data_IF_521389336209
#
_entry.id   IF_521389336209
#
_cell.length_a   1.000
_cell.length_b   1.000
_cell.length_c   1.000
_cell.angle_alpha   90.00
_cell.angle_beta   90.00
_cell.angle_gamma   90.00
#
_symmetry.space_group_name_H-M   'P 1'
#
loop_
_entity.id
_entity.type
_entity.pdbx_description
1 polymer ?
#
# COMPACT_ATOMS: atom_id res chain seq x y z
N UNK A 1 4.68 14.13 -14.26
CA UNK A 1 3.20 13.69 -13.59
C UNK A 1 3.20 14.02 -12.05
N UNK A 2 2.47 14.65 -11.56
CA UNK A 2 2.11 14.98 -9.94
C UNK A 2 1.83 14.20 -9.04
N UNK A 3 2.11 13.38 -8.00
CA UNK A 3 1.69 12.68 -6.99
C UNK A 3 1.24 13.63 -5.41
N UNK A 4 -0.01 13.37 -5.63
CA UNK A 4 -0.63 14.38 -4.34
C UNK A 4 -0.13 13.05 -2.96
N UNK A 5 0.31 12.88 -2.13
CA UNK A 5 0.51 11.81 -0.92
C UNK A 5 0.74 12.09 0.39
N UNK A 6 0.04 11.29 1.16
CA UNK A 6 0.64 11.40 2.63
C UNK A 6 1.53 10.64 2.63
N UNK A 7 2.56 11.13 2.81
CA UNK A 7 4.10 10.59 3.37
C UNK A 7 3.55 9.31 4.13
N UNK A 8 3.01 9.54 5.34
CA UNK A 8 3.04 8.65 6.30
C UNK A 8 1.83 7.20 5.90
N UNK A 9 0.97 7.16 4.91
CA UNK A 9 0.34 6.39 3.97
C UNK A 9 1.02 5.47 3.55
N UNK A 10 0.20 4.51 3.70
CA UNK A 10 0.82 2.50 2.93
C UNK A 10 0.20 3.04 1.37
N UNK A 11 -1.12 3.69 1.11
CA UNK A 11 -1.75 3.57 -0.24
C UNK A 11 -1.32 4.79 -0.83
N UNK A 12 -0.02 6.06 -0.26
CA UNK A 12 0.55 6.85 -1.05
C UNK A 12 1.60 6.25 -1.23
N UNK A 13 2.37 5.38 -0.55
CA UNK A 13 3.83 4.93 -0.23
C UNK A 13 3.65 3.31 -1.85
N UNK A 14 2.24 2.67 -1.76
CA UNK A 14 2.28 2.09 -2.72
C UNK A 14 2.86 2.19 -4.03
N UNK A 15 2.37 4.13 -4.59
CA UNK A 15 2.54 4.54 -5.92
C UNK A 15 4.15 5.18 -5.86
N UNK A 16 4.41 5.94 -4.86
CA UNK A 16 5.85 5.92 -4.56
C UNK A 16 6.82 4.75 -4.81
N UNK A 17 6.31 3.54 -3.99
CA UNK A 17 7.34 2.51 -4.22
C UNK A 17 7.76 2.09 -5.79
N UNK A 18 6.25 1.98 -6.07
CA UNK A 18 6.12 1.46 -8.00
C UNK A 18 7.28 2.69 -9.00
N UNK A 19 6.92 3.60 -8.93
CA UNK A 19 7.40 5.09 -9.50
C UNK A 19 8.63 4.98 -9.06
N UNK A 20 9.55 4.90 -8.33
CA UNK A 20 10.91 4.06 -8.21
C UNK A 20 11.24 2.78 -8.53
N UNK A 21 10.49 1.86 -8.56
CA UNK A 21 10.69 0.79 -9.27
C UNK A 21 10.78 0.91 -10.78
N UNK A 22 10.33 1.45 -11.44
CA UNK A 22 9.96 1.75 -12.88
C UNK A 22 10.75 2.92 -13.34
N UNK A 23 11.53 3.86 -12.68
CA UNK A 23 12.72 4.90 -12.58
C UNK A 23 11.94 5.87 -13.55
N UNK A 24 10.28 6.37 -13.10
CA UNK A 24 9.67 7.36 -13.33
C UNK A 24 9.67 8.47 -12.69
N UNK A 25 10.08 9.57 -13.25
CA UNK A 25 10.43 10.97 -12.58
C UNK A 25 8.90 11.58 -12.59
N UNK A 26 8.54 12.43 -11.23
CA UNK A 26 7.28 12.71 -10.80
C UNK A 26 7.56 13.94 -9.76
N UNK A 27 6.71 14.89 -9.71
CA UNK A 27 6.55 16.03 -9.14
C UNK A 27 5.98 15.42 -7.56
N UNK A 28 6.21 15.62 -6.52
CA UNK A 28 5.90 15.19 -4.95
C UNK A 28 5.24 16.42 -4.52
N UNK A 29 3.72 15.97 -4.12
CA UNK A 29 3.41 17.35 -3.70
C UNK A 29 3.29 16.34 -1.75
N UNK A 30 3.57 16.36 -1.13
CA UNK A 30 3.59 16.37 0.39
C UNK A 30 1.77 16.59 1.17
N UNK A 31 1.12 16.12 1.51
CA UNK A 31 -0.36 16.19 2.16
C UNK A 31 -0.18 15.47 3.35
N UNK A 32 0.06 15.71 4.31
CA UNK A 32 0.03 14.93 5.99
C UNK A 32 -1.19 15.11 6.30
N UNK A 33 -1.64 14.13 7.16
CA UNK A 33 -2.70 13.85 8.08
C UNK A 33 -2.59 15.02 8.72
N UNK A 34 -3.91 15.62 8.52
CA UNK A 34 -4.18 17.12 9.35
C UNK A 34 -3.54 18.04 8.86
N UNK A 35 -2.71 18.33 8.25
CA UNK A 35 -2.21 19.50 7.98
C UNK A 35 -3.16 20.54 7.44
N UNK A 36 -2.79 21.72 7.16
CA UNK A 36 -3.69 22.39 6.76
C UNK A 36 -3.79 22.52 5.03
N UNK A 37 -2.49 21.83 4.71
CA UNK A 37 -2.40 21.74 2.80
C UNK A 37 -3.12 20.91 2.66
N UNK A 38 -3.33 19.48 3.07
CA UNK A 38 -4.37 18.62 2.98
C UNK A 38 -6.10 19.29 3.28
N UNK A 39 -5.90 20.31 4.05
CA UNK A 39 -7.83 20.90 4.12
C UNK A 39 -7.81 21.33 2.85
N UNK A 40 -6.39 22.19 2.59
CA UNK A 40 -6.64 23.09 1.76
C UNK A 40 -6.79 22.55 -0.43
N UNK A 41 -6.60 21.25 -0.01
CA UNK A 41 -6.44 20.20 -0.77
C UNK A 41 -8.10 19.96 -1.09
N UNK A 42 -8.62 19.15 0.07
CA UNK A 42 -9.87 19.14 0.04
C UNK A 42 -10.81 20.21 -0.27
N UNK A 43 -10.58 21.72 -0.02
CA UNK A 43 -11.62 22.77 -0.43
C UNK A 43 -11.54 23.22 -1.87
N UNK A 44 -10.22 23.11 -2.37
CA UNK A 44 -10.22 22.96 -4.00
C UNK A 44 -10.60 21.81 -4.83
N UNK A 45 -10.94 20.73 -4.20
CA UNK A 45 -11.99 19.65 -5.35
C UNK A 45 -10.22 18.62 -5.65
N UNK A 46 -9.43 19.09 -5.24
CA UNK A 46 -8.48 18.08 -6.33
C UNK A 46 -8.28 16.75 -5.76
N UNK A 47 -8.44 16.57 -4.60
CA UNK A 47 -9.16 14.93 -4.60
C UNK A 47 -10.50 14.16 -4.80
N UNK A 48 -10.61 13.72 -6.22
CA UNK A 48 -11.69 13.16 -6.88
C UNK A 48 -12.81 12.34 -5.50
N UNK A 49 -12.12 11.78 -4.65
CA UNK A 49 -12.96 11.15 -3.92
C UNK A 49 -12.06 11.39 -2.32
N UNK A 50 -12.15 12.46 -2.11
CA UNK A 50 -11.69 12.67 -1.41
C UNK A 50 -10.50 12.34 -0.18
N UNK A 51 -9.58 11.48 -1.18
CA UNK A 51 -8.64 10.87 -0.41
C UNK A 51 -7.16 10.89 -1.28
N UNK A 52 -6.32 10.08 -0.58
CA UNK A 52 -4.90 10.22 -1.15
C UNK A 52 -4.72 8.76 -1.27
N UNK A 53 -3.69 8.62 -1.75
CA UNK A 53 -3.25 9.27 -2.82
C UNK A 53 -4.02 9.83 -4.40
N UNK A 54 -3.51 10.97 -4.79
CA UNK A 54 -4.13 11.35 -6.11
C UNK A 54 -2.59 11.42 -7.36
N UNK A 55 -2.80 10.55 -8.31
CA UNK A 55 -1.74 11.21 -9.83
C UNK A 55 -2.29 12.07 -10.55
N UNK A 56 -2.12 13.05 -10.72
CA UNK A 56 -2.04 14.13 -11.86
C UNK A 56 -1.47 13.78 -13.26
N UNK A 57 -2.14 13.45 -14.34
CA UNK A 57 -1.50 13.40 -15.62
C UNK A 57 -1.18 14.52 -16.23
N UNK A 58 -0.18 14.67 -17.02
CA UNK A 58 -0.04 15.86 -17.30
C UNK A 58 -0.82 16.53 -18.24
N UNK A 59 -1.98 15.91 -19.23
CA UNK A 59 -2.83 16.69 -19.44
C UNK A 59 -4.29 17.05 -18.36
N UNK A 60 -3.53 16.90 -17.20
CA UNK A 60 -4.66 17.51 -16.01
C UNK A 60 -5.23 16.84 -15.48
N UNK A 61 -5.56 15.31 -15.93
CA UNK A 61 -6.80 13.92 -15.83
C UNK A 61 -6.10 13.70 -14.10
N UNK A 62 -6.78 13.45 -13.46
CA UNK A 62 -6.66 13.23 -11.76
C UNK A 62 -7.06 11.62 -12.12
N UNK A 63 -5.69 10.73 -11.50
CA UNK A 63 -6.48 9.34 -10.96
C UNK A 63 -6.13 9.13 -9.35
N UNK A 64 -7.69 8.64 -8.86
CA UNK A 64 -7.92 8.73 -7.41
C UNK A 64 -7.68 6.96 -7.50
N UNK A 65 -7.64 6.37 -5.96
CA UNK A 65 -7.60 4.80 -5.28
C UNK A 65 -6.31 4.22 -6.00
N UNK A 66 -5.57 4.30 -5.13
CA UNK A 66 -3.55 3.62 -4.99
C UNK A 66 -3.66 1.88 -6.18
N UNK A 67 -4.85 1.23 -5.96
CA UNK A 67 -4.27 -0.09 -6.72
C UNK A 67 -4.60 0.66 -7.91
N UNK A 68 -5.84 1.33 -8.66
CA UNK A 68 -5.95 1.66 -9.73
C UNK A 68 -4.92 2.65 -10.41
N UNK A 69 -4.10 3.49 -9.60
CA UNK A 69 -3.15 3.84 -9.89
C UNK A 69 -1.80 3.49 -10.22
N UNK A 70 -1.65 2.02 -9.41
CA UNK A 70 -0.47 1.06 -9.54
C UNK A 70 -0.99 0.28 -11.16
N UNK A 71 -2.15 -0.36 -11.38
CA UNK A 71 -2.76 -0.59 -12.65
C UNK A 71 -2.41 0.17 -13.87
N UNK A 72 -2.52 1.56 -13.77
CA UNK A 72 -2.44 2.45 -14.90
C UNK A 72 -0.73 2.89 -14.98
N UNK A 73 0.02 2.64 -14.55
CA UNK A 73 1.63 2.78 -13.98
C UNK A 73 1.94 1.88 -14.31
N UNK A 74 1.97 0.74 -14.36
CA UNK A 74 2.10 -0.83 -14.16
C UNK A 74 1.95 -1.56 -15.74
N UNK A 75 0.91 -0.54 -16.71
CA UNK A 75 0.31 -1.09 -17.66
C UNK A 75 1.26 -0.95 -18.81
N UNK A 76 1.54 -2.40 -19.68
CA UNK A 76 2.74 -2.65 -20.50
C UNK A 76 4.18 -2.69 -20.06
N UNK A 77 4.35 -2.66 -18.85
CA UNK A 77 5.40 -3.34 -17.84
C UNK A 77 5.87 -4.17 -17.32
N UNK A 78 6.29 -5.02 -16.84
CA UNK A 78 6.85 -6.12 -16.33
C UNK A 78 6.12 -6.14 -14.65
N UNK A 79 5.78 -5.09 -14.40
CA UNK A 79 4.89 -5.25 -13.50
C UNK A 79 3.46 -5.62 -13.37
N UNK A 80 2.97 -5.44 -14.38
CA UNK A 80 1.70 -5.90 -14.64
C UNK A 80 1.93 -6.99 -15.37
N UNK A 81 1.27 -8.39 -15.02
CA UNK A 81 1.52 -9.70 -15.78
C UNK A 81 0.77 -9.92 -17.18
N UNK A 82 0.96 -9.89 -18.24
CA UNK A 82 0.57 -10.33 -19.91
C UNK A 82 -0.07 -11.07 -20.00
N UNK A 83 0.03 -12.38 -19.34
CA UNK A 83 -0.98 -13.70 -19.11
C UNK A 83 -2.28 -13.02 -18.31
N UNK A 84 -3.18 -12.89 -19.26
CA UNK A 84 -4.84 -12.85 -18.63
C UNK A 84 -4.82 -13.22 -17.64
N UNK A 85 -4.47 -14.55 -17.26
CA UNK A 85 -5.08 -15.46 -16.22
C UNK A 85 -4.08 -14.61 -15.10
N UNK A 86 -3.20 -14.81 -14.89
CA UNK A 86 -1.79 -14.24 -14.33
C UNK A 86 -1.99 -12.70 -13.73
N UNK A 87 -2.91 -11.59 -14.79
CA UNK A 87 -2.99 -10.37 -14.85
C UNK A 87 -4.46 -10.54 -13.58
N UNK A 88 -5.06 -11.34 -14.07
CA UNK A 88 -6.55 -11.75 -13.34
C UNK A 88 -6.14 -12.17 -11.63
N UNK A 89 -5.46 -12.78 -11.08
CA UNK A 89 -4.45 -13.41 -10.15
C UNK A 89 -4.45 -11.79 -9.20
N UNK A 90 -3.12 -11.14 -9.69
CA UNK A 90 -2.64 -9.95 -9.41
C UNK A 90 -3.78 -8.97 -8.92
N UNK A 91 -4.81 -8.93 -9.96
CA UNK A 91 -5.86 -8.05 -9.95
C UNK A 91 -6.92 -8.58 -8.31
N UNK A 92 -6.93 -10.19 -8.27
CA UNK A 92 -7.79 -10.60 -7.36
C UNK A 92 -6.83 -10.89 -5.44
N UNK A 93 -5.28 -10.46 -5.50
CA UNK A 93 -4.78 -9.58 -4.58
C UNK A 93 -5.14 -8.39 -4.34
N UNK A 94 -4.72 -7.59 -5.30
CA UNK A 94 -5.16 -6.18 -4.79
C UNK A 94 -6.66 -5.84 -4.78
N UNK A 95 -8.05 -6.36 -4.77
CA UNK A 95 -8.93 -6.57 -4.40
C UNK A 95 -9.29 -7.02 -3.10
N UNK A 96 -8.36 -8.18 -2.77
CA UNK A 96 -8.55 -8.82 -1.43
C UNK A 96 -7.91 -8.33 -0.56
N UNK A 97 -6.62 -7.05 -0.71
CA UNK A 97 -6.19 -6.29 -0.19
C UNK A 97 -7.18 -5.38 0.93
N UNK A 98 -7.62 -4.52 -0.29
CA UNK A 98 -8.65 -3.40 -0.14
C UNK A 98 -10.02 -4.10 0.56
N UNK A 99 -10.41 -5.30 0.35
CA UNK A 99 -11.36 -5.88 1.42
C UNK A 99 -11.23 -6.37 2.53
N UNK A 100 -10.21 -7.25 2.93
CA UNK A 100 -10.03 -7.88 3.91
C UNK A 100 -8.82 -7.25 4.66
N UNK A 101 -7.98 -6.84 4.26
CA UNK A 101 -6.13 -6.62 4.33
C UNK A 101 -6.13 -5.02 5.19
N UNK A 102 -6.50 -3.95 4.28
CA UNK A 102 -6.23 -2.66 4.54
C UNK A 102 -6.99 -2.24 5.69
N UNK A 103 -8.30 -2.69 5.44
CA UNK A 103 -9.19 -2.00 6.52
C UNK A 103 -8.81 -2.52 8.12
N UNK A 104 -8.01 -3.59 7.98
CA UNK A 104 -7.38 -4.41 9.46
C UNK A 104 -6.39 -4.09 9.54
N UNK A 105 -5.20 -4.18 8.94
CA UNK A 105 -3.94 -4.34 9.13
C UNK A 105 -3.65 -2.38 8.82
N UNK A 106 -4.00 -1.83 8.32
CA UNK A 106 -3.47 -0.25 8.27
C UNK A 106 -4.62 0.10 9.32
N UNK A 107 -5.49 -0.14 9.77
CA UNK A 107 -6.84 0.75 10.26
C UNK A 107 -6.32 0.33 11.66
N UNK A 108 -5.67 -0.46 12.21
CA UNK A 108 -4.60 -1.25 13.58
C UNK A 108 -3.59 -0.46 13.48
N UNK A 109 -3.09 -0.33 12.53
CA UNK A 109 -1.96 0.46 12.80
C UNK A 109 -1.72 2.16 12.97
N UNK A 110 -2.88 2.26 12.12
CA UNK A 110 -3.19 4.35 12.28
C UNK A 110 -3.84 4.28 13.17
N UNK A 111 -4.57 3.73 13.82
CA UNK A 111 -5.12 3.76 15.46
C UNK A 111 -3.82 3.96 16.70
N UNK A 112 -2.57 3.20 16.01
CA UNK A 112 -1.97 3.31 17.27
C UNK A 112 -0.74 4.53 16.86
N UNK A 113 -0.90 4.76 15.98
CA UNK A 113 0.29 5.77 15.36
C UNK A 113 0.03 7.60 14.81
N UNK A 114 -1.83 7.69 14.52
CA UNK A 114 -2.12 8.79 14.76
C UNK A 114 -2.52 9.27 16.11
N UNK A 115 -2.16 9.90 16.55
CA UNK A 115 -2.64 10.56 17.78
C UNK A 115 -4.27 11.09 18.37
N UNK A 116 -4.59 12.00 17.17
CA UNK A 116 -6.08 11.81 17.06
C UNK A 116 -6.82 10.82 16.72
N UNK A 117 -6.15 9.62 16.09
CA UNK A 117 -7.19 8.70 15.94
C UNK A 117 -7.10 7.64 18.09
N UNK A 118 -6.66 7.93 18.47
CA UNK A 118 -6.61 7.55 20.00
C UNK A 118 -7.82 7.42 20.47
N UNK A 119 -8.25 8.45 20.05
CA UNK A 119 -10.11 8.06 20.76
C UNK A 119 -10.90 6.55 20.10
N UNK A 120 -10.56 6.44 18.88
CA UNK A 120 -11.23 5.65 18.19
C UNK A 120 -10.23 3.81 18.69
N UNK A 121 -9.57 3.77 19.69
CA UNK A 121 -8.28 2.74 19.86
C UNK A 121 -9.38 1.78 20.73
N UNK A 122 -10.31 1.47 21.23
CA UNK A 122 -10.69 0.83 22.24
C UNK A 122 -10.08 -0.38 22.40
N UNK A 123 -10.22 -0.94 23.26
CA UNK A 123 -9.76 -1.91 23.58
C UNK A 123 -9.93 -3.24 22.90
N UNK A 124 -11.28 -3.75 22.98
CA UNK A 124 -12.40 -4.30 22.35
C UNK A 124 -11.85 -4.81 20.12
N UNK A 125 -11.81 -3.12 19.96
CA UNK A 125 -11.45 -2.92 18.76
C UNK A 125 -9.94 -3.51 18.42
N UNK A 126 -9.22 -2.89 19.53
CA UNK A 126 -7.95 -3.21 19.10
C UNK A 126 -7.44 -4.54 19.22
N UNK A 127 -8.36 -5.46 20.26
CA UNK A 127 -8.17 -7.01 19.90
C UNK A 127 -8.71 -7.52 19.18
N UNK A 128 -10.00 -7.00 18.64
CA UNK A 128 -10.51 -7.45 17.54
C UNK A 128 -9.76 -7.26 16.17
N UNK A 129 -8.82 -6.74 15.74
CA UNK A 129 -8.00 -5.88 14.93
C UNK A 129 -6.81 -6.68 14.41
N UNK A 130 -6.67 -7.33 15.74
CA UNK A 130 -5.31 -8.05 16.58
C UNK A 130 -5.43 -9.58 15.94
N UNK A 131 -6.60 -10.06 16.15
CA UNK A 131 -7.15 -11.48 15.67
C UNK A 131 -6.96 -11.70 14.39
N UNK A 132 -7.81 -10.46 13.90
CA UNK A 132 -8.50 -10.98 12.28
C UNK A 132 -6.99 -10.78 11.43
N UNK A 133 -6.46 -9.53 11.95
CA UNK A 133 -5.02 -9.10 11.04
C UNK A 133 -3.81 -10.46 11.30
N UNK A 134 -3.62 -11.41 12.14
CA UNK A 134 -3.27 -12.38 12.39
C UNK A 134 -3.51 -13.66 11.66
N UNK A 135 -5.21 -13.96 11.18
CA UNK A 135 -5.88 -14.41 10.60
C UNK A 135 -5.50 -14.06 9.12
N UNK A 136 -5.49 -13.17 8.79
CA UNK A 136 -5.19 -12.32 7.08
C UNK A 136 -3.60 -12.53 7.43
N UNK A 137 -2.71 -12.55 8.02
CA UNK A 137 -1.49 -12.79 7.64
C UNK A 137 -1.18 -14.04 7.43
N UNK A 138 -1.96 -15.08 8.54
CA UNK A 138 -1.54 -16.34 7.79
C UNK A 138 -2.20 -17.34 6.89
N UNK A 139 -3.06 -16.39 6.17
CA UNK A 139 -3.46 -17.00 5.08
C UNK A 139 -2.95 -16.33 4.06
N UNK A 140 -2.19 -14.96 3.86
CA UNK A 140 -0.88 -15.07 3.07
C UNK A 140 0.44 -16.00 3.44
N UNK A 141 0.79 -16.00 4.37
CA UNK A 141 1.58 -16.94 4.76
C UNK A 141 1.53 -18.48 4.83
N UNK A 142 0.14 -19.19 3.99
CA UNK A 142 -0.02 -20.02 3.90
C UNK A 142 0.29 -20.08 2.34
N UNK A 143 -0.64 -18.89 1.80
CA UNK A 143 -0.07 -19.26 -0.10
C UNK A 143 1.54 -18.75 -0.35
N UNK A 144 1.77 -17.96 0.73
CA UNK A 144 3.59 -17.81 0.05
C UNK A 144 4.83 -18.83 0.63
N UNK A 145 3.66 -19.97 1.35
CA UNK A 145 4.50 -21.05 1.44
C UNK A 145 5.00 -22.28 0.68
N UNK A 146 4.44 -21.88 -1.00
CA UNK A 146 4.66 -22.70 -1.72
C UNK A 146 5.01 -21.64 -3.36
N UNK A 147 5.34 -20.57 -3.01
CA UNK A 147 5.17 -19.03 -4.19
C UNK A 147 6.36 -18.32 -3.03
N UNK A 148 7.04 -17.50 -4.33
CA UNK A 148 7.50 -16.68 -3.81
C UNK A 148 7.77 -15.28 -4.56
N UNK A 149 6.02 -15.22 -5.40
CA UNK A 149 5.22 -13.72 -5.77
C UNK A 149 3.77 -14.24 -5.45
N UNK A 150 2.77 -13.24 -5.38
CA UNK A 150 1.45 -13.16 -5.04
C UNK A 150 1.02 -13.58 -6.11
N UNK A 151 1.37 -13.21 -7.51
CA UNK A 151 1.13 -13.55 -8.60
C UNK A 151 1.85 -14.30 -9.89
N UNK A 152 1.77 -15.16 -10.63
CA UNK A 152 2.74 -15.76 -11.37
C UNK A 152 4.29 -16.27 -10.96
N UNK A 153 5.43 -15.56 -11.47
CA UNK A 153 6.65 -16.52 -10.95
C UNK A 153 7.59 -15.31 -11.40
N UNK A 154 6.97 -14.11 -11.25
CA UNK A 154 8.17 -12.60 -10.75
C UNK A 154 6.94 -11.37 -9.84
N UNK A 155 7.47 -10.29 -9.89
CA UNK A 155 6.92 -9.47 -8.72
C UNK A 155 6.19 -9.27 -9.59
N UNK A 156 4.90 -8.34 -8.90
CA UNK A 156 4.10 -7.41 -9.76
C UNK A 156 3.46 -6.91 -8.70
N UNK A 157 2.28 -5.28 -9.21
CA UNK A 157 1.37 -5.35 -8.35
C UNK A 157 1.00 -5.56 -7.91
N UNK A 158 0.07 -6.46 -7.40
CA UNK A 158 0.14 -7.26 -6.25
C UNK A 158 0.68 -7.31 -4.99
N UNK A 159 2.25 -7.52 -5.29
CA UNK A 159 3.40 -7.59 -4.18
C UNK A 159 3.19 -5.79 -3.48
N UNK A 160 3.68 -5.21 -4.50
CA UNK A 160 3.72 -3.50 -4.18
C UNK A 160 2.14 -3.31 -3.31
N UNK A 161 0.84 -3.61 -3.55
CA UNK A 161 -0.49 -3.66 -3.09
C UNK A 161 0.06 -3.82 -1.57
N UNK A 162 0.21 -5.33 -1.76
CA UNK A 162 0.21 -5.63 -0.01
C UNK A 162 1.30 -5.27 1.07
N UNK A 163 2.37 -5.02 -0.23
CA UNK A 163 3.78 -5.00 1.38
C UNK A 163 3.31 -3.42 1.56
N UNK A 164 2.73 -2.74 0.47
CA UNK A 164 2.78 -1.43 1.41
C UNK A 164 2.48 -1.16 3.15
N UNK A 165 1.18 -2.17 3.73
CA UNK A 165 1.04 -2.18 5.15
C UNK A 165 1.67 -3.42 5.72
N UNK A 166 1.91 -4.21 5.12
CA UNK A 166 2.70 -5.68 5.67
C UNK A 166 3.98 -5.79 6.10
N UNK A 167 5.00 -4.64 5.17
CA UNK A 167 6.03 -4.72 5.53
C UNK A 167 6.49 -3.82 6.87
N UNK A 168 5.72 -2.86 7.28
CA UNK A 168 5.20 -2.54 8.75
C UNK A 168 4.32 -2.25 9.86
N UNK A 169 3.38 -4.15 9.43
CA UNK A 169 2.53 -4.41 10.48
C UNK A 169 3.13 -4.78 11.42
N UNK A 170 4.27 -5.42 12.06
CA UNK A 170 5.28 -5.70 13.27
C UNK A 170 4.78 -4.38 13.75
N UNK A 171 6.15 -3.37 13.42
CA UNK A 171 6.02 -1.98 14.05
C UNK A 171 5.65 -1.11 14.06
N UNK A 172 4.79 -1.07 13.20
CA UNK A 172 3.09 -0.41 13.56
C UNK A 172 1.70 -0.34 14.08
N UNK A 173 1.57 -1.84 13.28
CA UNK A 173 0.53 -2.30 13.79
C UNK A 173 0.51 -3.81 14.87
N UNK A 174 1.75 -3.79 15.53
CA UNK A 174 1.72 -4.71 17.27
C UNK A 174 1.45 -5.96 16.69
N UNK A 175 1.50 -6.50 15.53
CA UNK A 175 1.23 -7.83 15.01
C UNK A 175 2.61 -8.66 15.24
N UNK A 176 2.26 -9.85 15.62
CA UNK A 176 3.68 -10.90 16.03
C UNK A 176 3.79 -11.52 14.29
N UNK A 177 4.62 -10.85 13.57
CA UNK A 177 5.16 -11.32 12.63
C UNK A 177 6.41 -12.59 12.97
N UNK A 178 7.00 -12.86 13.85
CA UNK A 178 7.78 -14.01 14.01
C UNK A 178 6.71 -15.40 13.65
N UNK A 179 5.18 -15.50 13.87
CA UNK A 179 4.46 -16.27 13.19
C UNK A 179 4.15 -16.97 12.02
N UNK A 180 4.90 -16.01 11.01
CA UNK A 180 4.75 -15.81 9.63
C UNK A 180 5.76 -15.63 8.88
N UNK A 181 6.65 -16.90 8.62
CA UNK A 181 7.70 -16.83 8.16
C UNK A 181 7.59 -16.90 6.82
N UNK A 182 6.92 -17.59 5.92
CA UNK A 182 7.00 -16.69 4.37
C UNK A 182 6.46 -15.88 4.46
N UNK A 183 5.50 -14.98 4.91
CA UNK A 183 4.98 -13.56 4.42
C UNK A 183 6.81 -12.77 5.03
N UNK A 184 7.82 -13.17 5.89
CA UNK A 184 8.68 -12.15 6.43
C UNK A 184 9.50 -12.25 6.09
N UNK A 185 9.79 -13.65 4.95
CA UNK A 185 10.63 -14.20 3.94
C UNK A 185 10.18 -13.05 2.35
N UNK A 186 9.50 -13.32 2.23
CA UNK A 186 8.08 -12.41 0.76
C UNK A 186 8.68 -10.69 1.14
N UNK A 187 8.44 -10.06 2.59
CA UNK A 187 8.84 -8.67 2.58
C UNK A 187 10.33 -8.37 2.28
N UNK A 188 11.03 -9.05 2.93
CA UNK A 188 12.86 -9.42 2.66
C UNK A 188 12.86 -9.09 1.27
N UNK A 189 12.24 -9.88 0.67
CA UNK A 189 12.56 -10.19 -0.97
C UNK A 189 12.06 -9.20 -1.80
N UNK A 190 10.91 -8.67 -1.52
CA UNK A 190 10.24 -7.00 -1.82
C UNK A 190 11.29 -6.04 -1.72
N UNK A 191 11.68 -6.22 -0.33
CA UNK A 191 12.99 -4.75 0.16
C UNK A 191 14.11 -5.01 -0.66
N UNK A 192 14.43 -6.17 -1.38
CA UNK A 192 15.63 -6.35 -1.82
C UNK A 192 15.54 -5.99 -3.03
N UNK A 193 14.25 -5.71 -3.87
CA UNK A 193 14.22 -5.33 -5.49
C UNK A 193 14.83 -4.45 -6.02
N UNK A 194 15.92 -4.83 -6.69
CA UNK A 194 16.23 -3.09 -7.48
C UNK A 194 15.01 -1.80 -7.28
N UNK A 195 15.60 -0.53 -6.57
CA UNK A 195 15.16 0.69 -6.94
C UNK A 195 14.12 0.66 -5.80
N UNK A 196 14.30 0.05 -4.74
CA UNK A 196 13.16 -0.32 -3.75
C UNK A 196 13.85 1.26 -2.91
N UNK A 197 12.47 1.93 -2.17
CA UNK A 197 12.76 2.78 -1.45
C UNK A 197 11.57 2.82 -0.06
N UNK A 198 12.37 2.90 1.33
CA UNK A 198 11.48 2.96 2.40
C UNK A 198 10.69 3.93 2.47
N UNK A 199 9.32 3.53 3.59
CA UNK A 199 8.09 4.09 3.41
C UNK A 199 8.36 6.05 4.05
N UNK A 200 9.09 6.06 4.59
CA UNK A 200 9.91 7.27 4.86
C UNK A 200 10.99 8.02 4.29
N UNK A 201 11.24 7.72 3.02
CA UNK A 201 12.14 7.82 1.85
C UNK A 201 11.41 8.94 0.72
N UNK A 202 10.83 10.33 1.32
CA UNK A 202 10.01 10.93 0.35
C UNK A 202 11.00 11.95 -0.49
N UNK A 203 10.48 12.11 -1.51
CA UNK A 203 11.89 12.71 -2.70
C UNK A 203 11.20 14.06 -2.00
N UNK A 204 12.89 14.67 -2.48
CA UNK A 204 12.57 16.42 -2.37
C UNK A 204 11.85 16.66 -3.06
#
# INVERSE_FOLDING_TARGET
>A
MTLYSMPSSGNSYKVRLLLAHLGLPYRHVPLEFESEALAEAHASGILPFGKLPVLELENGKKLAESNAILCYLADGTDWMPADPVTRAEALGWMFWEQNQHEGVIAVRAALQVYASRRHLATPERMASLLDRGHDILGQMDAYLSRRQWLAGDGPSVADISLYAYTHSAGTKGGFDLGRFGHVVAWVERVAALPGHIGLWDIPE
#
